data_IF_580127032525
#
_entry.id   IF_580127032525
#
_cell.length_a   1.000
_cell.length_b   1.000
_cell.length_c   1.000
_cell.angle_alpha   90.00
_cell.angle_beta   90.00
_cell.angle_gamma   90.00
#
_symmetry.space_group_name_H-M   'P 1'
#
loop_
_entity.id
_entity.type
_entity.pdbx_description
1 polymer ?
#
# COMPACT_ATOMS: atom_id res chain seq x y z
N UNK A 1 19.09 29.24 -1.21
CA UNK A 1 18.56 28.52 -1.77
C UNK A 1 17.39 27.72 -0.70
N UNK A 2 15.91 27.75 -1.44
CA UNK A 2 15.06 26.98 -0.28
C UNK A 2 15.84 25.78 0.02
N UNK A 3 15.83 25.32 1.61
CA UNK A 3 15.73 24.06 2.02
C UNK A 3 14.75 22.96 1.76
N UNK A 4 15.12 21.87 1.69
CA UNK A 4 14.97 20.28 1.19
C UNK A 4 14.23 19.99 2.61
N UNK A 5 12.83 19.50 2.04
CA UNK A 5 12.27 18.78 3.38
C UNK A 5 12.35 17.25 3.88
N UNK A 6 12.73 16.81 5.09
CA UNK A 6 12.67 15.40 5.45
C UNK A 6 11.43 14.64 4.56
N UNK A 7 11.76 13.54 4.27
CA UNK A 7 10.69 12.44 4.18
C UNK A 7 10.59 11.19 4.49
N UNK A 8 9.64 10.47 5.38
CA UNK A 8 10.63 9.02 5.59
C UNK A 8 8.93 8.44 5.05
N UNK A 9 8.84 7.19 5.19
CA UNK A 9 8.10 5.58 4.91
C UNK A 9 8.36 4.97 5.84
N UNK A 10 7.67 4.53 6.70
CA UNK A 10 7.93 4.18 7.97
C UNK A 10 6.72 2.64 8.38
N UNK A 11 7.25 1.54 7.48
CA UNK A 11 6.30 0.28 7.58
C UNK A 11 6.79 -0.24 8.54
N UNK A 12 6.07 -1.77 8.49
CA UNK A 12 6.26 -2.51 10.18
C UNK A 12 7.56 -2.85 9.31
N UNK A 13 8.02 -3.15 8.82
CA UNK A 13 9.46 -3.94 8.53
C UNK A 13 10.89 -2.99 8.17
N UNK A 14 10.47 -1.88 7.50
CA UNK A 14 11.38 -0.95 6.86
C UNK A 14 11.09 0.27 6.96
N UNK A 15 11.93 1.10 7.40
CA UNK A 15 11.85 2.36 7.21
C UNK A 15 12.89 3.09 5.73
N UNK A 16 12.25 4.26 4.83
CA UNK A 16 13.40 4.37 4.03
C UNK A 16 12.82 6.40 4.19
N UNK A 17 14.35 6.48 4.00
CA UNK A 17 14.59 7.97 4.82
C UNK A 17 14.71 8.79 3.56
N UNK A 18 14.73 9.84 3.00
CA UNK A 18 15.12 10.54 1.97
C UNK A 18 14.91 12.18 1.70
N UNK A 19 15.28 12.78 1.10
CA UNK A 19 15.36 14.57 1.02
C UNK A 19 14.83 15.29 0.24
N UNK A 20 13.42 15.15 0.19
CA UNK A 20 12.68 16.04 -1.09
C UNK A 20 13.11 17.30 -1.58
N UNK A 21 13.93 17.96 -2.13
CA UNK A 21 14.07 19.10 -3.21
C UNK A 21 12.37 19.91 -3.10
N UNK A 22 12.83 21.17 -3.15
CA UNK A 22 11.60 21.76 -3.87
C UNK A 22 11.09 21.98 -5.31
N UNK A 23 11.53 21.47 -6.08
CA UNK A 23 11.69 20.56 -7.53
C UNK A 23 10.89 19.42 -7.19
N UNK A 24 10.24 18.81 -6.02
CA UNK A 24 10.38 17.31 -6.22
C UNK A 24 10.52 16.25 -6.15
N UNK A 25 12.16 16.63 -6.44
CA UNK A 25 13.25 15.49 -6.90
C UNK A 25 13.87 14.52 -5.26
N UNK A 26 13.75 13.26 -5.15
CA UNK A 26 14.20 12.90 -4.13
C UNK A 26 15.48 12.60 -4.23
N UNK A 27 15.94 12.83 -3.34
CA UNK A 27 18.14 12.73 -3.01
C UNK A 27 18.39 12.14 -1.90
N UNK A 28 19.55 11.42 -1.49
CA UNK A 28 19.94 10.67 -0.06
C UNK A 28 19.36 10.06 0.55
N UNK A 29 17.98 8.92 -0.30
CA UNK A 29 17.42 7.57 -0.41
C UNK A 29 18.14 6.86 0.62
N UNK A 30 17.70 6.14 1.80
CA UNK A 30 18.53 5.22 2.61
C UNK A 30 17.27 4.07 3.01
N UNK A 31 17.80 3.29 2.59
CA UNK A 31 16.64 1.91 3.20
C UNK A 31 17.14 1.18 4.10
N UNK A 32 16.51 1.20 5.66
CA UNK A 32 16.81 0.28 6.71
C UNK A 32 16.23 -0.74 6.94
N UNK A 33 16.17 -1.74 7.52
CA UNK A 33 15.35 -2.65 8.71
C UNK A 33 14.85 -2.19 9.51
N UNK A 34 13.53 -2.07 9.91
CA UNK A 34 13.07 -2.12 11.32
C UNK A 34 13.04 -2.59 12.16
N UNK A 35 13.86 -2.61 13.23
CA UNK A 35 13.52 -4.16 14.31
C UNK A 35 12.89 -3.65 15.33
N UNK A 36 12.20 -4.97 16.09
CA UNK A 36 11.06 -4.38 17.11
C UNK A 36 11.43 -3.85 18.42
N UNK A 37 12.99 -3.53 18.36
CA UNK A 37 13.31 -2.90 19.24
C UNK A 37 14.06 -1.48 19.10
N UNK A 38 14.06 -0.75 18.16
CA UNK A 38 14.77 0.11 17.49
C UNK A 38 13.13 1.05 17.80
N UNK A 39 14.18 2.61 17.67
CA UNK A 39 12.96 3.74 17.73
C UNK A 39 12.91 4.77 16.75
N UNK A 40 12.17 4.57 15.60
CA UNK A 40 12.81 5.16 14.47
C UNK A 40 12.22 6.69 14.22
N UNK A 41 12.27 7.43 15.86
CA UNK A 41 12.72 8.98 15.64
C UNK A 41 14.50 9.15 16.23
N UNK A 42 15.29 7.98 16.31
CA UNK A 42 16.49 8.03 16.21
C UNK A 42 17.15 8.26 14.72
N UNK A 43 16.46 7.26 13.89
CA UNK A 43 17.04 7.30 12.36
C UNK A 43 16.36 8.73 11.50
N UNK A 44 15.14 9.56 11.93
CA UNK A 44 14.77 10.59 11.37
C UNK A 44 15.53 11.82 12.00
N UNK A 45 16.06 11.74 13.62
CA UNK A 45 16.96 12.75 13.80
C UNK A 45 18.39 12.10 13.45
N UNK A 46 19.18 11.34 13.36
CA UNK A 46 20.39 11.19 12.61
C UNK A 46 20.37 11.76 11.17
N UNK A 47 19.11 11.61 10.19
CA UNK A 47 18.79 11.95 8.62
C UNK A 47 19.10 13.64 8.81
N UNK A 48 18.46 14.07 9.94
CA UNK A 48 18.15 15.42 10.05
C UNK A 48 19.63 15.79 10.26
N UNK A 49 20.21 15.90 10.90
CA UNK A 49 21.93 15.71 11.64
C UNK A 49 22.68 15.93 9.88
N UNK A 50 22.47 15.09 9.61
CA UNK A 50 23.43 14.57 8.16
C UNK A 50 22.77 15.80 6.89
N UNK A 51 21.61 16.20 6.98
CA UNK A 51 21.37 16.79 5.91
C UNK A 51 21.61 17.94 6.07
N UNK A 52 22.61 18.70 4.94
CA UNK A 52 23.07 20.48 4.57
C UNK A 52 22.26 20.72 3.18
N UNK A 53 21.53 22.35 3.35
CA UNK A 53 21.05 22.72 4.33
C UNK A 53 20.38 21.76 5.56
N UNK A 54 20.22 21.46 6.40
CA UNK A 54 19.35 21.27 7.54
C UNK A 54 17.81 21.69 7.39
N UNK A 55 16.81 20.14 6.97
CA UNK A 55 15.41 20.48 6.56
C UNK A 55 14.86 21.36 8.14
N UNK A 56 14.11 21.60 7.72
CA UNK A 56 12.89 22.49 9.17
C UNK A 56 11.37 22.13 8.68
N UNK A 57 11.03 21.19 7.82
CA UNK A 57 9.67 20.89 7.14
C UNK A 57 10.19 19.22 6.96
N UNK A 58 8.86 18.21 7.62
CA UNK A 58 9.29 16.94 6.95
C UNK A 58 7.71 16.47 7.40
N UNK A 59 7.90 15.43 6.19
CA UNK A 59 6.75 14.55 5.67
C UNK A 59 7.20 13.07 6.38
N UNK A 60 6.27 12.62 6.96
CA UNK A 60 6.11 11.14 7.36
C UNK A 60 4.97 10.12 6.89
N UNK A 61 4.91 9.26 6.38
CA UNK A 61 4.32 8.26 5.71
C UNK A 61 4.17 7.27 6.92
N UNK A 62 3.38 6.76 7.55
CA UNK A 62 3.53 5.66 8.52
C UNK A 62 2.28 4.05 8.48
N UNK A 63 2.54 3.37 8.62
CA UNK A 63 1.58 2.17 8.49
C UNK A 63 0.68 2.19 9.90
N UNK A 64 -0.68 2.96 9.57
CA UNK A 64 -1.40 2.70 10.83
C UNK A 64 -2.55 4.18 10.68
N UNK A 65 -3.54 4.15 11.22
CA UNK A 65 -4.21 5.33 11.58
C UNK A 65 -3.67 6.82 11.85
N UNK A 66 -4.40 8.03 11.20
CA UNK A 66 -3.62 9.24 12.17
C UNK A 66 -4.71 10.32 12.04
N UNK A 67 -5.69 10.33 12.67
CA UNK A 67 -6.58 10.76 12.46
C UNK A 67 -6.73 11.86 13.74
N UNK A 68 -5.90 11.68 14.82
CA UNK A 68 -5.29 12.82 16.09
C UNK A 68 -4.02 13.23 16.00
N UNK A 69 -3.60 13.50 17.21
CA UNK A 69 -2.46 14.00 17.49
C UNK A 69 -1.12 12.72 17.76
N UNK A 70 -1.74 11.95 18.64
CA UNK A 70 -1.43 10.32 19.44
C UNK A 70 -1.92 9.70 18.06
N UNK A 71 -0.26 8.92 17.14
CA UNK A 71 0.25 7.96 16.47
C UNK A 71 -0.04 6.69 16.53
N UNK A 72 -0.02 5.99 16.43
CA UNK A 72 0.13 4.35 16.95
C UNK A 72 0.10 3.41 15.44
N UNK A 73 1.33 3.06 15.45
CA UNK A 73 1.55 1.89 13.44
C UNK A 73 0.59 0.20 14.86
N UNK A 74 0.19 -0.10 13.36
CA UNK A 74 -0.56 -0.92 13.33
C UNK A 74 0.13 -2.44 13.67
N UNK A 75 1.02 -2.14 13.14
CA UNK A 75 2.06 -3.61 13.08
C UNK A 75 3.76 -3.34 13.52
N UNK A 76 4.15 -2.52 14.13
CA UNK A 76 5.55 -2.20 14.77
C UNK A 76 4.58 -1.33 16.27
N UNK A 77 5.37 -1.64 17.13
CA UNK A 77 5.40 -1.27 18.15
C UNK A 77 5.85 0.26 18.55
N UNK A 78 5.87 1.36 17.66
CA UNK A 78 6.06 2.28 17.86
C UNK A 78 4.58 4.13 18.07
N UNK A 79 4.57 4.42 19.05
CA UNK A 79 3.39 5.44 18.80
C UNK A 79 4.40 6.62 19.56
N UNK A 80 3.75 7.98 19.25
CA UNK A 80 3.99 9.48 19.36
C UNK A 80 3.41 10.32 19.31
N UNK A 81 3.58 11.09 19.77
CA UNK A 81 2.35 12.59 19.69
C UNK A 81 3.18 13.21 18.35
N UNK A 82 2.27 13.56 17.55
CA UNK A 82 2.90 14.02 16.61
C UNK A 82 3.38 15.62 16.62
N UNK A 83 3.15 16.27 17.69
CA UNK A 83 3.27 17.97 17.94
C UNK A 83 4.89 17.67 18.96
N UNK A 84 4.94 16.37 19.96
CA UNK A 84 5.83 16.21 20.41
C UNK A 84 7.14 15.71 19.90
N UNK A 85 6.80 14.89 18.51
CA UNK A 85 7.90 14.38 17.72
C UNK A 85 8.22 15.50 16.67
N UNK A 86 7.50 16.63 16.70
CA UNK A 86 7.84 17.79 15.61
C UNK A 86 8.83 18.39 16.65
N UNK A 87 9.02 18.73 18.11
CA UNK A 87 9.66 19.88 18.42
C UNK A 87 10.94 19.04 19.31
N UNK A 88 10.92 17.34 19.20
CA UNK A 88 11.80 16.58 19.73
C UNK A 88 12.96 16.92 18.14
N UNK A 89 12.23 16.70 17.22
CA UNK A 89 13.01 16.96 15.87
C UNK A 89 13.28 17.98 15.21
N UNK A 90 13.13 19.55 16.25
CA UNK A 90 13.46 20.47 15.95
C UNK A 90 12.55 21.07 14.29
N UNK A 91 11.51 20.94 14.20
CA UNK A 91 10.77 21.23 12.97
C UNK A 91 10.79 22.31 13.39
N UNK A 92 9.93 23.06 11.90
CA UNK A 92 8.79 24.09 11.86
C UNK A 92 7.58 23.55 11.53
N UNK A 93 7.55 22.95 10.48
CA UNK A 93 6.25 22.39 9.71
C UNK A 93 6.52 20.52 10.01
N UNK A 94 5.85 19.80 9.92
CA UNK A 94 5.64 18.73 9.79
C UNK A 94 4.13 17.90 9.46
N UNK A 95 3.93 17.10 8.75
CA UNK A 95 2.31 16.38 8.45
C UNK A 95 2.98 14.83 8.49
N UNK A 96 2.39 14.14 9.13
CA UNK A 96 2.19 12.88 9.23
C UNK A 96 0.51 12.18 8.43
N UNK A 97 0.82 10.84 7.70
CA UNK A 97 -0.09 10.54 6.82
C UNK A 97 -0.20 9.19 6.59
N UNK A 98 -1.10 8.03 6.90
CA UNK A 98 -1.30 6.70 6.64
C UNK A 98 0.09 6.86 5.12
N UNK A 99 0.48 5.42 5.48
CA UNK A 99 0.98 5.12 4.06
C UNK A 99 0.30 5.07 2.93
N UNK A 100 -0.69 4.27 2.77
CA UNK A 100 -1.50 4.69 1.88
C UNK A 100 -1.86 6.16 1.26
N UNK A 101 -2.37 6.83 2.18
CA UNK A 101 -2.94 8.22 1.58
C UNK A 101 -1.42 8.52 0.86
N UNK A 102 -0.11 8.21 1.71
CA UNK A 102 1.19 8.80 0.68
C UNK A 102 1.04 8.21 -0.37
N UNK A 103 0.96 6.82 -0.94
CA UNK A 103 0.86 5.94 -1.92
C UNK A 103 0.26 6.87 -3.00
N UNK A 104 -1.36 7.13 -2.76
CA UNK A 104 -2.37 7.99 -3.01
C UNK A 104 -2.01 9.25 -4.14
N UNK A 105 -1.39 9.53 -2.80
CA UNK A 105 -0.73 11.36 -3.60
C UNK A 105 0.10 10.88 -4.76
N UNK A 106 1.24 9.74 -4.85
CA UNK A 106 2.28 9.50 -5.56
C UNK A 106 1.58 9.24 -6.93
N UNK A 107 0.51 8.91 -7.26
CA UNK A 107 -0.13 8.18 -8.22
C UNK A 107 -0.49 9.17 -9.68
N UNK A 108 -0.56 10.23 -9.06
CA UNK A 108 -0.71 11.24 -10.64
C UNK A 108 0.90 11.85 -10.77
N UNK A 109 2.09 11.16 -9.94
CA UNK A 109 3.42 11.32 -10.20
C UNK A 109 4.02 10.32 -10.71
N UNK A 110 3.61 8.77 -10.80
CA UNK A 110 3.84 7.57 -11.69
C UNK A 110 4.13 7.68 -12.97
N UNK A 111 5.50 7.51 -13.22
CA UNK A 111 6.12 7.18 -14.81
C UNK A 111 5.27 5.96 -15.29
N UNK A 112 5.01 5.87 -17.03
CA UNK A 112 4.54 4.27 -16.96
C UNK A 112 5.52 2.93 -16.68
N UNK A 113 7.25 3.67 -16.44
CA UNK A 113 8.10 2.49 -16.04
C UNK A 113 7.74 2.42 -14.44
N UNK A 114 6.92 2.78 -13.83
CA UNK A 114 6.72 2.58 -12.41
C UNK A 114 5.38 1.62 -11.99
N UNK A 115 4.35 1.05 -13.42
CA UNK A 115 3.88 0.38 -13.39
C UNK A 115 3.62 -0.66 -14.65
N UNK A 116 3.16 -2.14 -14.33
CA UNK A 116 2.77 -2.84 -15.03
C UNK A 116 1.14 -3.14 -15.25
N UNK A 117 0.70 -2.50 -16.32
CA UNK A 117 -0.85 -2.84 -17.09
C UNK A 117 -0.97 -3.77 -17.12
N UNK A 118 -2.35 -4.25 -16.11
CA UNK A 118 -3.46 -5.27 -16.45
C UNK A 118 -4.00 -5.28 -17.84
N UNK A 119 -4.29 -6.04 -18.34
CA UNK A 119 -5.46 -5.64 -19.72
C UNK A 119 -6.60 -5.60 -19.23
N UNK A 120 -7.51 -4.55 -20.36
CA UNK A 120 -8.52 -3.98 -20.17
C UNK A 120 -8.50 -2.75 -19.69
N UNK A 121 -9.86 -2.15 -20.01
CA UNK A 121 -10.08 -0.61 -19.44
C UNK A 121 -9.10 0.66 -19.86
N UNK A 122 -10.00 1.70 -19.59
CA UNK A 122 -9.31 3.00 -20.44
C UNK A 122 -9.59 4.13 -19.18
N UNK A 123 -8.19 4.56 -19.37
CA UNK A 123 -7.86 5.92 -18.50
C UNK A 123 -9.02 6.89 -18.22
N UNK A 124 -9.55 7.20 -17.64
CA UNK A 124 -10.11 8.49 -17.38
C UNK A 124 -9.90 9.33 -16.69
N UNK A 125 -9.32 10.83 -16.87
CA UNK A 125 -8.12 11.28 -16.25
C UNK A 125 -9.20 12.58 -14.85
N UNK A 126 -10.93 11.91 -15.32
CA UNK A 126 -11.54 13.03 -14.23
C UNK A 126 -11.91 11.91 -13.77
N UNK A 127 -11.34 11.23 -13.32
CA UNK A 127 -12.08 9.97 -12.17
C UNK A 127 -11.06 9.52 -11.08
N UNK A 128 -12.10 9.47 -9.85
CA UNK A 128 -11.09 8.84 -8.62
C UNK A 128 -10.12 7.81 -8.85
N UNK A 129 -8.93 7.76 -8.31
CA UNK A 129 -7.76 7.05 -8.23
C UNK A 129 -8.14 5.86 -7.16
N UNK A 130 -7.93 4.87 -7.09
CA UNK A 130 -7.59 3.70 -6.07
C UNK A 130 -5.95 3.37 -5.88
N UNK A 131 -5.84 3.48 -4.69
CA UNK A 131 -4.75 2.73 -4.39
C UNK A 131 -4.93 1.68 -3.10
N UNK A 132 -4.67 0.24 -3.72
CA UNK A 132 -5.25 -0.82 -2.59
C UNK A 132 -3.72 -1.76 -2.88
N UNK A 133 -3.77 -2.50 -1.96
CA UNK A 133 -3.25 -3.89 -2.09
C UNK A 133 -2.26 -4.32 -0.66
N UNK A 134 -1.57 -5.69 -0.91
CA UNK A 134 -1.06 -6.16 0.36
C UNK A 134 0.66 -6.01 0.08
N UNK A 135 0.46 -5.47 1.77
CA UNK A 135 1.54 -5.65 2.36
C UNK A 135 1.98 -6.51 3.21
N UNK A 136 2.29 -5.95 4.69
CA UNK A 136 2.70 -6.61 6.18
C UNK A 136 0.45 -7.00 6.16
N UNK A 137 -0.08 -5.45 6.05
CA UNK A 137 -1.46 -5.79 5.90
C UNK A 137 -1.92 -5.40 4.82
N UNK A 138 -3.17 -4.99 4.38
CA UNK A 138 -3.87 -4.66 3.57
C UNK A 138 -4.24 -2.91 3.74
N UNK A 139 -3.65 -2.01 2.74
CA UNK A 139 -3.98 -0.77 2.74
C UNK A 139 -4.84 -0.41 1.60
N UNK A 140 -5.43 0.97 1.34
CA UNK A 140 -6.42 1.37 0.96
C UNK A 140 -6.49 3.17 1.03
N UNK A 141 -6.08 3.74 -0.06
CA UNK A 141 -6.67 4.97 0.04
C UNK A 141 -6.91 5.19 -1.12
N UNK A 142 -8.02 5.59 -1.79
CA UNK A 142 -8.19 7.08 -3.28
C UNK A 142 -7.94 8.20 -3.00
N UNK A 143 -7.72 8.73 -3.99
CA UNK A 143 -7.12 10.03 -4.31
C UNK A 143 -8.45 10.82 -5.38
N UNK A 144 -9.04 11.72 -4.81
CA UNK A 144 -10.23 12.66 -5.28
C UNK A 144 -9.27 13.64 -6.42
N UNK A 145 -9.30 13.69 -7.40
CA UNK A 145 -8.37 14.58 -8.39
C UNK A 145 -9.52 16.17 -8.09
N UNK A 146 -8.32 17.00 -7.49
CA UNK A 146 -8.82 18.34 -7.65
C UNK A 146 -7.75 19.72 -8.19
N UNK A 147 -7.50 20.65 -8.07
CA UNK A 147 -6.51 21.71 -8.08
C UNK A 147 -5.53 21.21 -6.55
N UNK A 148 -6.48 20.91 -5.89
CA UNK A 148 -5.49 20.45 -4.81
C UNK A 148 -6.01 18.51 -4.44
N UNK A 149 -5.64 17.80 -4.76
CA UNK A 149 -6.32 16.60 -5.06
C UNK A 149 -6.24 15.91 -3.14
N UNK A 150 -7.12 15.25 -2.77
CA UNK A 150 -7.86 15.06 -2.06
C UNK A 150 -7.59 13.55 -1.65
N UNK A 151 -6.69 12.93 -0.58
CA UNK A 151 -6.57 11.48 -0.33
C UNK A 151 -7.51 11.22 0.41
N UNK A 152 -8.15 10.32 0.48
CA UNK A 152 -9.39 9.77 1.57
C UNK A 152 -8.30 8.34 2.09
N UNK A 153 -8.54 8.52 3.47
CA UNK A 153 -7.65 7.28 3.93
C UNK A 153 -8.72 6.10 4.41
N UNK A 154 -8.46 4.79 4.33
CA UNK A 154 -9.63 4.13 5.01
C UNK A 154 -8.33 2.59 5.14
N UNK A 155 -9.55 2.13 6.43
CA UNK A 155 -9.08 0.99 7.17
C UNK A 155 -10.31 -0.39 6.73
N UNK A 156 -10.32 -0.34 4.87
CA UNK A 156 -11.05 -1.30 4.32
C UNK A 156 -10.34 -2.59 4.50
N UNK A 157 -8.99 -2.72 4.25
CA UNK A 157 -8.32 -4.29 5.45
C UNK A 157 -8.97 -5.41 5.94
N UNK A 158 -9.31 -4.44 7.50
CA UNK A 158 -10.27 -4.50 8.29
C UNK A 158 -11.92 -4.74 7.96
N UNK A 159 -12.02 -4.78 6.66
CA UNK A 159 -13.43 -4.86 6.32
C UNK A 159 -13.75 -6.59 6.43
N UNK A 160 -15.14 -6.66 6.63
CA UNK A 160 -15.15 -8.70 6.35
C UNK A 160 -14.79 -9.46 5.45
N UNK A 161 -14.12 -10.32 5.52
CA UNK A 161 -13.78 -11.24 3.97
C UNK A 161 -15.33 -12.17 4.02
N UNK A 162 -15.78 -11.74 2.70
CA UNK A 162 -16.66 -12.96 1.93
C UNK A 162 -16.02 -13.66 1.10
N UNK A 163 -17.24 -15.28 1.10
CA UNK A 163 -16.35 -15.58 0.10
C UNK A 163 -17.75 -16.14 -1.26
N UNK A 164 -16.71 -16.18 -2.68
CA UNK A 164 -17.69 -15.60 -3.68
C UNK A 164 -17.82 -17.38 -4.25
N UNK A 165 -16.72 -18.24 -3.89
CA UNK A 165 -16.98 -19.81 -4.46
C UNK A 165 -16.80 -20.54 -3.23
N UNK A 166 -17.54 -22.12 -3.41
CA UNK A 166 -17.49 -22.74 -2.58
C UNK A 166 -16.09 -23.28 -1.65
N UNK A 167 -14.70 -23.17 -2.46
CA UNK A 167 -13.45 -23.26 -2.31
C UNK A 167 -12.75 -22.18 -1.28
N UNK A 168 -13.44 -21.10 -1.59
CA UNK A 168 -13.23 -19.66 -0.43
C UNK A 168 -13.61 -20.07 0.71
N UNK A 169 -15.04 -20.40 0.32
CA UNK A 169 -16.01 -20.80 1.62
C UNK A 169 -15.25 -21.65 2.48
N UNK A 170 -14.58 -23.20 2.29
CA UNK A 170 -14.10 -23.38 2.80
C UNK A 170 -12.84 -22.95 4.00
N UNK A 171 -12.31 -22.03 3.19
CA UNK A 171 -10.68 -21.40 3.62
C UNK A 171 -11.56 -20.69 4.53
N UNK A 172 -12.65 -19.63 4.44
CA UNK A 172 -13.17 -18.52 5.49
C UNK A 172 -13.70 -19.29 6.68
N UNK A 173 -14.12 -20.49 6.69
CA UNK A 173 -15.21 -21.63 7.40
C UNK A 173 -13.70 -21.90 8.48
N UNK A 174 -12.72 -22.13 7.84
CA UNK A 174 -11.27 -22.80 8.66
C UNK A 174 -11.12 -21.62 9.37
N UNK A 175 -11.19 -20.25 8.57
CA UNK A 175 -10.35 -19.17 9.22
C UNK A 175 -11.28 -18.66 10.56
N UNK A 176 -12.16 -18.78 10.12
CA UNK A 176 -13.63 -18.60 11.62
C UNK A 176 -13.49 -19.24 12.35
N UNK A 177 -13.07 -20.68 12.65
CA UNK A 177 -12.98 -21.74 13.26
C UNK A 177 -11.14 -21.45 14.17
N UNK A 178 -10.50 -20.58 13.53
CA UNK A 178 -9.11 -20.19 14.11
C UNK A 178 -9.21 -19.06 14.84
N UNK A 179 -9.71 -17.81 14.31
CA UNK A 179 -9.61 -16.59 14.81
C UNK A 179 -11.05 -15.93 15.18
N UNK A 180 -11.91 -16.75 14.74
CA UNK A 180 -13.81 -16.17 14.94
C UNK A 180 -14.02 -15.20 13.99
N UNK A 181 -13.62 -14.26 13.68
CA UNK A 181 -13.63 -12.94 12.89
C UNK A 181 -12.54 -13.14 11.65
N UNK A 182 -13.09 -13.21 10.25
CA UNK A 182 -12.21 -12.90 9.32
C UNK A 182 -12.19 -11.67 8.60
N UNK A 183 -11.05 -10.80 8.49
CA UNK A 183 -11.43 -9.98 7.63
C UNK A 183 -10.34 -9.82 6.78
N UNK A 184 -10.78 -8.78 5.34
CA UNK A 184 -9.94 -8.78 4.30
C UNK A 184 -7.82 -9.05 4.25
N UNK A 185 -8.00 -8.18 5.56
CA UNK A 185 -6.30 -8.35 5.49
C UNK A 185 -5.40 -9.87 5.96
N UNK A 186 -6.82 -10.79 6.74
CA UNK A 186 -6.40 -12.11 7.14
C UNK A 186 -6.20 -12.88 5.91
N UNK A 187 -6.27 -12.72 4.66
CA UNK A 187 -6.00 -13.42 3.65
C UNK A 187 -5.18 -12.69 2.70
N UNK A 188 -5.59 -11.31 2.66
CA UNK A 188 -5.03 -10.43 2.02
C UNK A 188 -3.76 -9.90 1.97
N UNK A 189 -2.69 -10.31 2.52
CA UNK A 189 -1.41 -9.91 3.20
C UNK A 189 0.08 -11.06 3.16
N UNK A 190 0.65 -10.47 3.09
CA UNK A 190 1.53 -11.66 3.08
C UNK A 190 1.93 -12.31 4.16
N UNK A 191 1.75 -12.62 5.56
CA UNK A 191 0.97 -13.06 6.15
C UNK A 191 -0.28 -13.93 5.43
N UNK A 192 -0.95 -13.58 5.59
CA UNK A 192 -2.30 -14.39 4.61
C UNK A 192 -1.90 -14.84 3.74
N UNK A 193 -1.10 -14.83 2.67
CA UNK A 193 -0.33 -15.32 1.87
C UNK A 193 0.26 -16.71 2.23
N UNK A 194 0.95 -16.66 3.20
CA UNK A 194 1.51 -17.80 3.98
C UNK A 194 0.09 -18.15 4.24
N UNK A 195 -0.55 -18.16 5.41
CA UNK A 195 -1.46 -18.82 5.79
C UNK A 195 -2.70 -19.62 4.98
N UNK A 196 -2.63 -18.84 3.66
CA UNK A 196 -3.74 -19.70 2.73
C UNK A 196 -3.07 -20.49 2.31
N UNK A 197 -1.71 -20.50 1.83
CA UNK A 197 -0.51 -21.65 1.58
C UNK A 197 -0.76 -22.72 2.42
N UNK A 198 -0.15 -22.55 3.48
CA UNK A 198 -0.95 -23.39 4.74
C UNK A 198 -1.98 -24.36 4.56
N UNK A 199 -3.46 -23.88 5.05
CA UNK A 199 -4.76 -23.86 4.69
C UNK A 199 -4.85 -25.30 3.58
N UNK A 200 -3.99 -24.96 2.12
CA UNK A 200 -4.52 -25.31 0.67
C UNK A 200 -3.24 -26.61 0.65
N UNK A 201 -1.99 -26.71 1.42
CA UNK A 201 -1.40 -27.35 1.04
C UNK A 201 -0.91 -27.94 2.66
N UNK A 202 -0.54 -27.60 3.40
CA UNK A 202 0.21 -28.20 4.87
C UNK A 202 1.39 -27.53 4.78
N UNK A 203 1.97 -26.45 4.09
CA UNK A 203 2.92 -26.30 4.27
C UNK A 203 3.23 -24.70 4.52
N UNK A 204 4.24 -24.86 5.56
CA UNK A 204 4.76 -23.54 5.94
C UNK A 204 5.92 -22.74 5.15
N UNK A 205 5.85 -21.75 3.85
CA UNK A 205 6.67 -21.21 3.38
C UNK A 205 6.85 -19.68 3.63
N UNK A 206 7.40 -18.98 3.27
CA UNK A 206 7.29 -17.63 3.35
C UNK A 206 6.78 -17.06 2.19
N UNK A 207 6.16 -15.93 2.69
CA UNK A 207 5.29 -15.44 1.06
C UNK A 207 6.04 -15.40 0.13
N UNK A 208 7.60 -15.00 0.15
CA UNK A 208 8.62 -14.38 -1.00
C UNK A 208 8.95 -16.10 -1.42
N UNK A 209 8.98 -17.26 -1.02
CA UNK A 209 8.98 -18.59 -1.16
C UNK A 209 8.14 -18.85 -2.07
N UNK A 210 6.64 -19.03 -1.95
CA UNK A 210 5.66 -18.75 -2.18
C UNK A 210 5.51 -17.67 -3.60
N UNK A 211 5.23 -16.59 -3.66
CA UNK A 211 5.83 -16.39 -4.88
C UNK A 211 6.48 -16.38 -5.91
N UNK A 212 8.06 -17.20 -5.28
CA UNK A 212 9.03 -17.26 -6.09
C UNK A 212 8.65 -18.56 -6.96
N UNK A 213 8.14 -19.55 -6.26
CA UNK A 213 7.87 -20.72 -6.75
C UNK A 213 6.34 -20.93 -7.64
N UNK A 214 6.05 -19.73 -7.44
CA UNK A 214 4.50 -19.57 -8.12
C UNK A 214 5.06 -19.12 -9.90
N UNK A 215 6.23 -18.17 -10.19
CA UNK A 215 7.06 -17.88 -10.61
C UNK A 215 7.29 -18.67 -11.53
N UNK A 216 8.46 -19.80 -11.25
CA UNK A 216 9.00 -21.05 -11.39
C UNK A 216 8.02 -22.07 -11.92
N UNK A 217 6.76 -21.77 -11.96
CA UNK A 217 5.31 -22.58 -12.42
C UNK A 217 5.05 -23.94 -11.36
N UNK A 218 5.35 -23.87 -10.04
CA UNK A 218 5.31 -25.02 -9.28
C UNK A 218 3.90 -24.89 -8.62
N UNK A 219 2.73 -25.78 -9.00
CA UNK A 219 1.37 -26.18 -8.99
C UNK A 219 0.96 -26.15 -8.21
N UNK A 220 1.04 -26.27 -6.17
CA UNK A 220 0.45 -25.89 -5.47
C UNK A 220 0.50 -24.27 -5.01
N UNK A 221 1.85 -23.84 -5.35
CA UNK A 221 1.97 -22.23 -5.51
C UNK A 221 1.46 -21.59 -6.06
N UNK A 222 1.28 -21.95 -7.51
CA UNK A 222 0.23 -21.39 -8.57
C UNK A 222 -0.97 -21.52 -7.98
N UNK A 223 -1.46 -22.53 -7.65
CA UNK A 223 -2.70 -22.40 -7.16
C UNK A 223 -3.41 -21.63 -5.98
N UNK A 224 -2.67 -21.85 -5.09
CA UNK A 224 -2.55 -21.02 -4.20
C UNK A 224 -2.65 -19.42 -4.38
N UNK A 225 -1.46 -18.61 -5.21
CA UNK A 225 -1.78 -17.49 -5.68
C UNK A 225 -2.86 -17.11 -6.84
N UNK A 226 -3.21 -18.10 -7.52
CA UNK A 226 -4.13 -17.77 -8.30
C UNK A 226 -5.51 -17.58 -7.30
N UNK A 227 -5.77 -18.29 -6.53
CA UNK A 227 -7.13 -18.71 -5.18
C UNK A 227 -6.69 -17.04 -4.33
N UNK A 228 -5.39 -16.18 -4.17
CA UNK A 228 -5.05 -15.20 -3.75
C UNK A 228 -5.65 -14.08 -4.67
N UNK A 229 -4.87 -13.81 -5.79
CA UNK A 229 -5.29 -13.09 -7.23
C UNK A 229 -6.82 -12.83 -7.20
N UNK A 230 -7.09 -13.86 -7.49
CA UNK A 230 -9.09 -13.64 -7.21
C UNK A 230 -9.68 -13.39 -6.43
N UNK A 231 -9.39 -13.27 -5.19
CA UNK A 231 -10.05 -12.46 -4.07
C UNK A 231 -9.30 -11.15 -3.77
N UNK A 232 -8.14 -10.88 -4.49
CA UNK A 232 -7.87 -9.63 -4.47
C UNK A 232 -8.49 -8.85 -5.47
N UNK A 233 -8.92 -9.43 -6.85
CA UNK A 233 -9.77 -8.99 -7.86
C UNK A 233 -11.10 -8.71 -7.69
N UNK A 234 -11.49 -9.37 -6.82
CA UNK A 234 -13.10 -9.19 -6.25
C UNK A 234 -13.15 -8.15 -5.05
N UNK A 235 -12.06 -8.28 -3.94
CA UNK A 235 -12.08 -6.88 -3.22
C UNK A 235 -11.53 -5.66 -3.82
N UNK A 236 -10.67 -5.44 -4.74
CA UNK A 236 -10.48 -4.44 -5.76
C UNK A 236 -11.35 -4.07 -6.62
N UNK A 237 -12.36 -4.86 -7.03
CA UNK A 237 -13.86 -4.26 -7.65
C UNK A 237 -14.96 -3.79 -6.53
N UNK A 238 -14.80 -4.76 -5.34
CA UNK A 238 -15.48 -3.41 -4.33
C UNK A 238 -15.31 -2.38 -3.92
N UNK A 239 -13.86 -2.37 -3.84
CA UNK A 239 -13.36 -0.83 -3.65
C UNK A 239 -13.40 -0.05 -4.73
N UNK A 240 -13.36 -0.74 -6.26
CA UNK A 240 -13.48 0.16 -7.20
C UNK A 240 -15.13 1.09 -7.23
N UNK A 241 -15.81 0.13 -6.77
CA UNK A 241 -17.27 0.59 -7.05
C UNK A 241 -18.12 1.68 -5.86
N UNK A 242 -16.93 0.86 -4.82
CA UNK A 242 -17.14 2.31 -3.31
C UNK A 242 -16.94 3.56 -3.71
N UNK A 243 -15.60 3.80 -4.28
CA UNK A 243 -14.44 4.93 -4.42
C UNK A 243 -15.15 5.50 -5.53
N UNK A 244 -16.16 4.84 -6.73
CA UNK A 244 -16.29 5.34 -8.08
C UNK A 244 -14.47 5.56 -8.74
N UNK A 245 -13.60 4.78 -9.04
CA UNK A 245 -12.04 4.54 -8.75
C UNK A 245 -12.11 4.42 -10.62
N UNK A 246 -13.25 5.27 -11.31
CA UNK A 246 -13.21 5.58 -12.81
C UNK A 246 -11.76 6.17 -13.33
N UNK A 247 -11.05 6.64 -12.65
CA UNK A 247 -9.63 6.93 -13.17
C UNK A 247 -7.95 5.73 -12.88
N UNK A 248 -8.87 4.53 -12.15
CA UNK A 248 -7.73 3.66 -12.30
C UNK A 248 -7.51 3.27 -10.72
N UNK A 249 -7.14 1.91 -10.76
CA UNK A 249 -6.73 0.63 -9.64
C UNK A 249 -5.83 0.59 -9.58
N UNK A 250 -4.79 1.02 -8.78
CA UNK A 250 -3.40 1.18 -8.78
C UNK A 250 -3.25 -0.26 -7.73
N UNK A 251 -2.87 -1.21 -7.88
CA UNK A 251 -2.24 -2.41 -7.16
C UNK A 251 -0.98 -2.23 -6.13
N UNK A 252 -1.29 -1.97 -5.08
CA UNK A 252 -0.19 -1.36 -4.64
C UNK A 252 0.74 -2.22 -3.24
N UNK A 253 1.88 -2.09 -2.58
CA UNK A 253 2.27 -3.36 -1.73
C UNK A 253 3.46 -4.17 -2.41
N UNK A 254 4.21 -4.65 -0.97
CA UNK A 254 5.66 -5.30 -1.63
C UNK A 254 4.64 -6.73 -2.29
N UNK A 255 3.89 -7.41 -1.94
CA UNK A 255 3.26 -8.39 -1.99
C UNK A 255 2.87 -8.93 -3.73
N UNK A 256 1.68 -7.41 -3.79
CA UNK A 256 1.62 -6.82 -4.90
C UNK A 256 2.67 -6.83 -6.25
N UNK A 257 3.94 -6.09 -5.79
CA UNK A 257 4.84 -5.92 -6.55
C UNK A 257 5.53 -7.58 -6.77
N UNK A 258 5.47 -8.37 -5.90
CA UNK A 258 6.34 -9.25 -5.89
C UNK A 258 5.57 -10.52 -6.81
N UNK A 259 4.16 -10.48 -7.30
CA UNK A 259 2.93 -11.13 -8.08
C UNK A 259 2.96 -10.51 -9.04
N UNK A 260 3.55 -8.87 -9.70
CA UNK A 260 2.76 -8.42 -10.74
C UNK A 260 3.01 -9.50 -11.57
N UNK A 261 4.14 -10.44 -12.10
CA UNK A 261 4.52 -10.88 -13.33
C UNK A 261 2.78 -12.01 -13.59
N UNK A 262 2.34 -12.35 -12.53
CA UNK A 262 1.81 -13.40 -12.48
C UNK A 262 0.02 -12.41 -12.56
N UNK A 263 -0.55 -11.67 -12.15
CA UNK A 263 -1.70 -10.53 -11.96
C UNK A 263 -2.02 -11.15 -13.32
N UNK A 264 -1.70 -10.78 -13.95
CA UNK A 264 -2.38 -10.53 -15.81
C UNK A 264 -2.64 -11.97 -16.07
N UNK A 265 -1.95 -12.91 -15.61
CA UNK A 265 -2.60 -14.72 -16.02
C UNK A 265 -3.45 -15.14 -15.46
N UNK A 266 -3.76 -14.36 -14.14
CA UNK A 266 -4.44 -15.02 -12.82
C UNK A 266 -6.08 -14.86 -13.02
N UNK A 267 -6.86 -15.49 -12.32
CA UNK A 267 -8.47 -15.11 -12.24
C UNK A 267 -8.69 -13.62 -11.72
N UNK A 268 -7.39 -12.66 -11.72
CA UNK A 268 -7.53 -11.41 -10.99
C UNK A 268 -9.12 -10.54 -11.67
N UNK A 269 -8.48 -10.30 -13.22
CA UNK A 269 -9.28 -9.48 -13.59
C UNK A 269 -10.77 -10.09 -13.84
N UNK A 270 -10.83 -11.39 -14.28
CA UNK A 270 -12.20 -12.14 -13.88
C UNK A 270 -13.23 -11.32 -12.90
N UNK A 271 -12.49 -11.61 -11.88
CA UNK A 271 -13.29 -11.43 -10.18
C UNK A 271 -13.38 -9.85 -10.15
N UNK A 272 -12.42 -9.22 -10.36
CA UNK A 272 -12.24 -7.74 -10.88
C UNK A 272 -13.36 -7.22 -11.23
N UNK A 273 -14.29 -7.91 -12.62
CA UNK A 273 -15.48 -7.07 -13.25
C UNK A 273 -16.41 -8.40 -12.62
N UNK A 274 -16.35 -9.17 -12.23
CA UNK A 274 -17.30 -10.09 -11.82
C UNK A 274 -18.45 -9.56 -10.92
N UNK A 275 -19.63 -8.41 -11.12
CA UNK A 275 -20.19 -7.51 -9.62
C UNK A 275 -21.15 -6.92 -10.42
N UNK A 276 -22.30 -8.36 -10.99
CA UNK A 276 -23.33 -7.81 -11.92
C UNK A 276 -24.30 -6.73 -11.05
N UNK A 277 -25.17 -5.72 -11.58
CA UNK A 277 -25.08 -5.25 -12.92
C UNK A 277 -24.04 -4.29 -13.32
N UNK A 278 -23.03 -4.28 -12.87
CA UNK A 278 -22.07 -3.17 -12.83
C UNK A 278 -20.53 -3.51 -13.61
N UNK A 279 -20.78 -4.89 -14.11
CA UNK A 279 -19.44 -5.72 -15.04
C UNK A 279 -18.94 -4.80 -15.95
N UNK A 280 -20.07 -4.13 -16.54
CA UNK A 280 -19.31 -3.32 -17.85
C UNK A 280 -18.69 -1.95 -17.40
N UNK A 281 -19.38 -1.32 -15.83
CA UNK A 281 -18.31 -0.65 -15.51
C UNK A 281 -17.08 -1.16 -15.23
N UNK A 282 -17.12 -1.59 -14.55
CA UNK A 282 -15.61 -2.57 -13.84
C UNK A 282 -14.44 -2.41 -14.60
N UNK A 283 -15.35 -3.34 -16.35
CA UNK A 283 -14.56 -3.58 -17.18
C UNK A 283 -13.52 -2.17 -17.67
N UNK A 284 -14.30 -1.42 -17.91
CA UNK A 284 -13.78 0.13 -18.56
C UNK A 284 -12.57 0.76 -17.63
N UNK A 285 -12.75 -0.37 -16.08
CA UNK A 285 -11.65 0.69 -15.16
C UNK A 285 -10.57 -0.22 -15.93
N UNK A 286 -9.02 1.07 -15.91
CA UNK A 286 -7.51 0.51 -16.11
C UNK A 286 -7.42 0.19 -14.61
N UNK A 287 -6.49 -1.30 -14.64
CA UNK A 287 -5.75 -1.62 -13.43
C UNK A 287 -3.94 -1.84 -13.87
N UNK A 288 -3.32 -1.19 -12.75
CA UNK A 288 -2.36 -1.25 -12.97
C UNK A 288 -1.19 -2.27 -11.85
N UNK A 289 -0.26 -2.46 -11.43
CA UNK A 289 0.90 -3.28 -10.72
C UNK A 289 1.54 -2.12 -10.23
N UNK A 290 1.72 -1.21 -8.92
CA UNK A 290 2.54 0.00 -8.84
C UNK A 290 4.54 -1.21 -8.45
N UNK A 291 4.85 -1.35 -9.50
CA UNK A 291 6.28 -1.95 -9.02
C UNK A 291 7.05 -0.59 -8.60
N UNK A 292 6.92 0.55 -8.63
CA UNK A 292 8.09 1.69 -8.17
C UNK A 292 8.64 1.40 -6.64
N UNK A 293 9.92 1.25 -6.77
CA UNK A 293 10.59 0.39 -5.31
C UNK A 293 9.99 1.34 -3.56
N UNK A 294 9.47 2.48 -4.13
CA UNK A 294 9.35 3.61 -2.64
C UNK A 294 8.14 4.46 -2.80
N UNK A 295 7.00 3.93 -3.41
CA UNK A 295 5.69 4.71 -3.40
C UNK A 295 5.19 5.38 -2.56
N UNK A 296 5.35 4.97 -1.31
CA UNK A 296 4.94 5.96 0.20
C UNK A 296 5.72 7.09 0.28
N UNK A 297 7.31 6.55 -0.37
CA UNK A 297 8.12 7.97 -0.08
C UNK A 297 7.98 8.78 -1.06
N UNK A 298 7.88 8.46 -2.46
CA UNK A 298 7.41 9.52 -3.22
C UNK A 298 6.32 10.42 -3.21
N UNK A 299 5.23 9.65 -2.90
CA UNK A 299 3.91 10.67 -2.44
C UNK A 299 4.25 11.47 -0.98
N UNK A 300 5.11 10.83 0.13
CA UNK A 300 5.62 11.98 0.92
C UNK A 300 6.31 13.02 0.34
N UNK A 301 6.77 13.06 -0.82
CA UNK A 301 7.61 13.83 -1.35
C UNK A 301 6.55 15.07 -1.93
N UNK A 302 5.66 14.47 -2.84
CA UNK A 302 4.77 15.08 -3.12
C UNK A 302 3.86 16.06 -2.29
N UNK A 303 3.69 15.67 -1.16
CA UNK A 303 3.25 16.22 0.21
C UNK A 303 3.98 17.16 0.69
N UNK A 304 5.57 17.13 0.93
CA UNK A 304 6.43 17.55 1.34
C UNK A 304 6.91 19.06 0.53
N UNK A 305 6.61 19.03 -0.87
CA UNK A 305 6.83 20.29 -2.32
C UNK A 305 5.51 20.84 -2.18
N UNK A 306 4.40 20.30 -1.48
CA UNK A 306 3.37 21.52 -1.41
C UNK A 306 3.05 22.36 -0.16
N UNK A 307 4.17 21.32 1.28
CA UNK A 307 4.17 22.66 2.58
C UNK A 307 5.07 23.25 2.11
N UNK A 308 6.34 23.32 0.98
CA UNK A 308 7.85 24.20 1.04
C UNK A 308 6.64 25.37 -0.13
N UNK A 309 5.35 25.31 -0.70
CA UNK A 309 5.33 26.76 -1.30
C UNK A 309 4.44 27.27 -0.04
#
# INVERSE_FOLDING_TARGET
MKKPALVADIGASTIRIGLARPNGALVSLRSFPLRSDENPETRLAAALAAAKPRPDTAVFAVAGPVDSDQVSMTNFNWSFSQKTLMRSLKLKRMTVVNDFVAVAHALSELRPTDLVSIPGGHKNAKGNLLACGPGSGFGVSALIPARRPIAIASEAGHTRLGAATADAARVVAHLVKEMGTVVTEHVLSGPGLVRLHRILNGKSESAEEIAAAARKGRADAKATVDMFLRWFGRIAGDLALTFDARGGVYLAGGVSRALAPLVASSGFRETFENHPPYAARLAAIPVYVVVHPAPGLAGAAVLARRLMR
#
